data_IF_125845779307
#
_entry.id   IF_125845779307
#
_cell.length_a   1.000
_cell.length_b   1.000
_cell.length_c   1.000
_cell.angle_alpha   90.00
_cell.angle_beta   90.00
_cell.angle_gamma   90.00
#
_symmetry.space_group_name_H-M   'P 1'
#
loop_
_entity.id
_entity.type
_entity.pdbx_description
1 polymer ?
#
# COMPACT_ATOMS: atom_id res chain seq x y z
N UNK A 1 10.50 1.60 -46.52
CA UNK A 1 12.24 1.71 -46.52
C UNK A 1 12.99 0.76 -44.68
N UNK A 2 13.96 0.73 -44.95
CA UNK A 2 14.90 0.33 -43.88
C UNK A 2 15.54 1.73 -43.33
N UNK A 3 15.03 2.32 -42.15
CA UNK A 3 15.83 3.25 -41.40
C UNK A 3 16.87 2.37 -40.53
N UNK A 4 18.34 3.12 -40.86
CA UNK A 4 19.67 2.69 -39.60
C UNK A 4 19.39 3.51 -38.54
N UNK A 5 19.05 3.04 -37.65
CA UNK A 5 19.67 3.59 -36.06
C UNK A 5 21.38 3.91 -36.06
N UNK A 6 21.33 5.34 -35.87
CA UNK A 6 22.92 5.92 -35.70
C UNK A 6 23.35 6.04 -34.20
N UNK A 7 23.80 5.10 -33.59
CA UNK A 7 23.42 5.20 -32.21
C UNK A 7 24.69 6.73 -31.62
N UNK A 8 24.62 7.40 -32.48
CA UNK A 8 25.21 8.70 -32.12
C UNK A 8 24.24 9.38 -31.12
N UNK A 9 23.17 9.57 -30.99
CA UNK A 9 22.33 10.17 -29.85
C UNK A 9 22.50 10.19 -28.45
N UNK A 10 23.09 9.05 -28.30
CA UNK A 10 23.28 8.68 -26.52
C UNK A 10 24.24 9.76 -25.81
N UNK A 11 24.83 10.25 -26.77
CA UNK A 11 26.23 11.52 -26.16
C UNK A 11 25.70 13.03 -26.58
N UNK A 12 24.13 13.39 -26.62
CA UNK A 12 23.64 15.22 -27.09
C UNK A 12 23.28 14.87 -25.32
N UNK A 13 23.45 16.14 -25.18
CA UNK A 13 23.24 16.89 -23.81
C UNK A 13 21.31 17.49 -24.54
N UNK A 14 20.59 17.02 -23.70
CA UNK A 14 18.93 17.25 -23.71
C UNK A 14 18.65 18.44 -22.70
N UNK A 15 17.73 19.43 -22.73
CA UNK A 15 17.10 19.31 -21.96
C UNK A 15 15.48 19.41 -21.59
N UNK A 16 15.76 18.23 -21.23
CA UNK A 16 14.08 17.82 -20.86
C UNK A 16 13.82 17.93 -19.42
N UNK A 17 12.39 18.37 -19.35
CA UNK A 17 11.92 18.03 -17.94
C UNK A 17 11.69 16.79 -17.59
N UNK A 18 11.73 16.00 -16.43
CA UNK A 18 11.37 14.74 -15.99
C UNK A 18 9.58 14.78 -16.26
N UNK A 19 9.16 15.70 -16.07
CA UNK A 19 7.79 15.40 -16.69
C UNK A 19 7.11 15.05 -17.95
N UNK A 20 7.95 15.83 -19.14
CA UNK A 20 7.92 14.94 -20.46
C UNK A 20 7.81 13.62 -20.52
N UNK A 21 9.32 13.17 -19.95
CA UNK A 21 9.54 11.53 -19.85
C UNK A 21 8.51 10.38 -19.23
N UNK A 22 7.64 11.17 -18.82
CA UNK A 22 6.61 9.73 -18.00
C UNK A 22 5.54 10.10 -19.09
N UNK A 23 5.22 8.76 -19.54
CA UNK A 23 3.61 8.78 -20.03
C UNK A 23 2.25 9.24 -19.62
N UNK A 24 1.78 10.11 -20.13
CA UNK A 24 0.56 10.54 -19.80
C UNK A 24 -0.63 9.49 -18.69
N UNK A 25 -0.51 8.08 -19.32
CA UNK A 25 -1.37 7.33 -19.01
C UNK A 25 -1.03 6.12 -18.09
N UNK A 26 0.33 6.58 -17.75
CA UNK A 26 1.61 5.90 -17.03
C UNK A 26 0.60 5.12 -15.56
N UNK A 27 0.67 4.23 -14.99
CA UNK A 27 0.21 4.25 -13.68
C UNK A 27 0.38 4.67 -12.73
N UNK A 28 1.68 5.15 -12.39
CA UNK A 28 1.92 6.12 -11.27
C UNK A 28 1.41 7.50 -11.44
N UNK A 29 1.42 7.49 -13.05
CA UNK A 29 0.29 8.94 -12.23
C UNK A 29 -1.40 9.12 -12.14
N UNK A 30 -1.94 8.24 -12.74
CA UNK A 30 -3.40 7.41 -12.01
C UNK A 30 -3.11 7.30 -10.42
N UNK A 31 -2.05 6.97 -10.26
CA UNK A 31 -1.88 6.81 -8.43
C UNK A 31 -1.56 8.05 -8.12
N UNK A 32 -0.68 8.83 -8.19
CA UNK A 32 -0.90 10.40 -7.79
C UNK A 32 -1.94 11.42 -7.71
N UNK A 33 -2.59 11.27 -8.88
CA UNK A 33 -3.89 11.72 -8.85
C UNK A 33 -5.22 11.07 -8.29
N UNK A 34 -4.70 10.02 -7.60
CA UNK A 34 -5.85 9.22 -6.89
C UNK A 34 -6.00 9.52 -5.46
N UNK A 35 -4.97 9.49 -4.95
CA UNK A 35 -4.20 9.95 -3.33
C UNK A 35 -3.98 11.09 -3.35
N UNK A 36 -4.20 11.71 -2.75
CA UNK A 36 -3.17 12.91 -2.02
C UNK A 36 -2.85 11.66 -0.80
N UNK A 37 -1.14 12.30 -0.70
CA UNK A 37 -0.57 11.39 0.53
C UNK A 37 0.28 12.65 1.52
N UNK A 38 -0.25 14.16 1.15
CA UNK A 38 0.09 15.26 2.23
C UNK A 38 -0.31 14.69 4.20
N UNK A 39 -1.53 14.00 4.06
CA UNK A 39 -2.27 13.76 5.18
C UNK A 39 -1.52 12.78 6.11
N UNK A 40 -0.33 12.33 5.47
CA UNK A 40 0.99 11.38 6.16
C UNK A 40 1.26 12.29 7.23
N UNK A 41 1.96 13.48 6.47
CA UNK A 41 2.85 14.56 7.45
C UNK A 41 1.80 14.96 8.59
N UNK A 42 1.04 15.01 8.98
CA UNK A 42 0.03 15.27 9.96
C UNK A 42 0.22 14.11 10.95
N UNK A 43 0.14 13.17 10.66
CA UNK A 43 0.02 11.64 11.42
C UNK A 43 1.27 11.01 11.86
N UNK A 44 2.40 11.50 11.18
CA UNK A 44 3.77 11.52 11.46
C UNK A 44 4.43 12.56 12.49
N UNK A 45 4.04 13.45 12.27
CA UNK A 45 4.51 15.14 12.85
C UNK A 45 5.05 14.49 14.55
N UNK A 46 4.18 14.27 15.46
CA UNK A 46 5.05 14.17 16.62
C UNK A 46 6.21 12.80 16.66
N UNK A 47 6.42 12.11 15.62
CA UNK A 47 7.72 10.94 15.58
C UNK A 47 8.78 11.65 14.98
N UNK A 48 8.71 13.25 14.68
CA UNK A 48 9.96 13.69 13.98
C UNK A 48 10.47 14.56 14.76
N UNK A 49 11.42 15.31 15.06
CA UNK A 49 12.11 16.16 15.70
C UNK A 49 12.49 17.25 14.60
N UNK A 50 12.13 18.57 15.23
CA UNK A 50 12.77 19.76 14.60
C UNK A 50 14.11 20.47 14.44
N UNK A 51 14.40 19.77 15.66
CA UNK A 51 16.45 19.71 15.43
C UNK A 51 17.27 18.17 15.41
N UNK A 52 18.04 18.70 14.38
CA UNK A 52 18.92 17.71 14.28
C UNK A 52 19.63 17.22 12.65
N UNK A 53 19.57 16.35 12.64
CA UNK A 53 20.37 15.82 11.07
C UNK A 53 18.76 15.32 10.07
N UNK A 54 18.41 16.28 8.64
CA UNK A 54 17.22 16.27 8.58
C UNK A 54 16.93 14.08 8.06
N UNK A 55 16.06 13.62 8.41
CA UNK A 55 15.33 12.20 8.01
C UNK A 55 15.11 12.94 6.41
N UNK A 56 14.89 11.21 5.95
CA UNK A 56 14.13 11.42 4.72
C UNK A 56 12.86 11.89 4.53
N UNK A 57 12.03 12.42 3.96
CA UNK A 57 10.44 12.99 3.75
C UNK A 57 9.48 11.57 3.99
N UNK A 58 8.76 11.40 4.90
CA UNK A 58 7.90 10.34 5.24
C UNK A 58 6.84 9.85 4.18
N UNK A 59 6.51 11.02 3.64
CA UNK A 59 5.82 10.61 2.48
C UNK A 59 6.72 9.67 1.16
N UNK A 60 7.68 10.19 0.86
CA UNK A 60 8.73 9.25 -0.08
C UNK A 60 8.72 7.87 0.73
N UNK A 61 8.94 7.92 1.69
CA UNK A 61 9.35 6.82 2.37
C UNK A 61 8.24 5.69 2.27
N UNK A 62 6.58 6.41 2.09
CA UNK A 62 5.50 5.74 1.91
C UNK A 62 5.46 5.45 0.16
N UNK A 63 5.24 6.29 -0.43
CA UNK A 63 5.45 5.96 -1.72
C UNK A 63 6.67 4.71 -2.08
N UNK A 64 7.40 4.98 -1.91
CA UNK A 64 8.74 3.81 -1.80
C UNK A 64 8.21 2.40 -1.63
N UNK A 65 7.70 2.23 -0.86
CA UNK A 65 6.31 1.06 -0.25
C UNK A 65 5.71 0.79 -1.34
N UNK A 66 4.78 1.73 -1.78
CA UNK A 66 3.55 1.53 -3.44
C UNK A 66 4.40 1.38 -4.52
N UNK A 67 5.50 2.09 -4.78
CA UNK A 67 6.18 1.52 -5.89
C UNK A 67 6.68 -0.09 -5.85
N UNK A 68 7.22 -0.67 -4.60
CA UNK A 68 7.59 -2.02 -4.31
C UNK A 68 6.59 -3.09 -4.41
N UNK A 69 5.02 -2.51 -3.90
CA UNK A 69 4.30 -3.56 -3.81
C UNK A 69 3.42 -2.99 -5.28
N UNK A 70 3.01 -2.58 -5.43
CA UNK A 70 2.52 -1.80 -7.10
C UNK A 70 2.95 -2.88 -8.46
N UNK A 71 4.28 -2.50 -8.18
CA UNK A 71 4.90 -2.97 -9.46
C UNK A 71 5.75 -4.84 -9.22
N UNK A 72 4.99 -4.93 -8.08
CA UNK A 72 5.49 -5.97 -7.29
C UNK A 72 7.26 -7.00 -7.48
N UNK A 73 7.69 -5.73 -6.86
CA UNK A 73 8.93 -5.63 -7.28
C UNK A 73 9.55 -6.19 -5.57
N UNK A 74 9.85 -7.39 -5.76
CA UNK A 74 10.51 -8.70 -4.36
C UNK A 74 10.89 -8.23 -3.25
N UNK A 75 11.71 -6.81 -3.33
CA UNK A 75 12.40 -6.44 -2.34
C UNK A 75 12.94 -4.93 -2.43
N UNK A 76 13.38 -4.33 -1.52
CA UNK A 76 13.72 -2.95 -0.99
C UNK A 76 14.88 -2.72 -1.76
N UNK A 77 15.53 -3.47 -1.70
CA UNK A 77 16.95 -3.15 -2.63
C UNK A 77 16.69 -3.34 -4.37
N UNK A 78 16.12 -3.87 -4.71
CA UNK A 78 16.04 -3.87 -6.13
C UNK A 78 15.04 -2.83 -6.65
N UNK A 79 13.96 -2.33 -5.26
CA UNK A 79 13.18 -1.07 -5.65
C UNK A 79 14.01 -0.16 -5.81
N UNK A 80 15.00 0.17 -5.14
CA UNK A 80 15.88 1.51 -4.74
C UNK A 80 16.62 1.29 -6.33
N UNK A 81 17.41 0.00 -7.10
CA UNK A 81 18.24 -0.09 -7.94
C UNK A 81 17.12 0.55 -9.19
N UNK A 82 15.82 0.20 -9.20
CA UNK A 82 15.33 0.38 -10.40
C UNK A 82 14.56 1.78 -10.27
N UNK A 83 14.43 2.53 -8.75
CA UNK A 83 14.21 4.10 -8.68
C UNK A 83 15.70 4.77 -9.37
N UNK A 84 16.63 4.06 -8.88
CA UNK A 84 17.82 4.78 -9.48
C UNK A 84 17.56 5.28 -11.43
N UNK A 85 16.72 4.24 -11.99
CA UNK A 85 17.01 4.45 -13.27
C UNK A 85 15.64 4.80 -14.21
N UNK A 86 14.80 4.01 -13.73
CA UNK A 86 13.33 4.44 -13.74
C UNK A 86 13.24 5.75 -13.75
N UNK A 87 12.64 6.35 -14.78
CA UNK A 87 12.47 7.82 -14.67
C UNK A 87 10.42 8.15 -14.02
N UNK A 88 9.76 6.99 -14.51
CA UNK A 88 8.51 7.20 -13.80
C UNK A 88 8.99 7.16 -12.26
N UNK A 89 9.19 5.95 -11.95
CA UNK A 89 9.25 5.74 -10.38
C UNK A 89 10.31 7.32 -9.65
N UNK A 90 11.33 8.04 -10.34
CA UNK A 90 11.93 9.52 -9.72
C UNK A 90 10.54 10.12 -9.56
N UNK A 91 9.92 10.30 -11.16
CA UNK A 91 8.75 11.21 -11.36
C UNK A 91 7.83 11.05 -10.14
N UNK A 92 7.36 9.81 -9.48
CA UNK A 92 6.21 9.77 -8.42
C UNK A 92 7.00 10.02 -7.08
N UNK A 93 8.00 10.05 -6.86
CA UNK A 93 8.53 10.09 -5.53
C UNK A 93 8.79 11.93 -5.44
N UNK A 94 9.00 12.24 -6.49
CA UNK A 94 9.28 14.30 -6.98
C UNK A 94 10.68 14.03 -6.75
N UNK A 95 11.60 12.80 -7.16
CA UNK A 95 13.06 12.97 -7.36
C UNK A 95 13.57 13.34 -8.61
N UNK A 96 14.11 14.89 -8.83
CA UNK A 96 14.89 14.94 -10.13
C UNK A 96 15.51 13.89 -9.91
N UNK A 97 16.94 13.78 -11.48
CA UNK A 97 17.87 13.05 -11.93
C UNK A 97 18.98 13.66 -10.92
N UNK A 98 19.13 14.23 -10.47
CA UNK A 98 20.80 14.77 -9.46
C UNK A 98 19.88 14.38 -7.84
N UNK A 99 19.15 14.34 -7.55
CA UNK A 99 18.63 13.50 -6.25
C UNK A 99 18.97 12.40 -5.79
N UNK A 100 19.48 12.13 -4.69
CA UNK A 100 20.23 10.95 -4.30
C UNK A 100 19.07 9.74 -3.81
N UNK A 101 18.83 8.70 -4.33
CA UNK A 101 18.28 8.23 -4.08
C UNK A 101 18.18 7.17 -2.11
N UNK A 102 17.29 6.87 -1.79
CA UNK A 102 17.71 6.42 -0.10
C UNK A 102 18.56 5.38 -0.50
N UNK A 103 19.32 4.80 0.79
CA UNK A 103 20.02 3.23 0.72
C UNK A 103 18.13 2.65 1.11
N UNK A 104 18.89 1.25 0.53
CA UNK A 104 17.76 0.41 1.02
C UNK A 104 17.15 0.02 1.80
N UNK A 105 18.20 0.20 3.34
CA UNK A 105 18.15 0.11 4.57
C UNK A 105 17.26 1.06 5.29
N UNK A 106 16.92 2.50 4.42
CA UNK A 106 16.07 4.12 5.19
C UNK A 106 14.75 3.09 5.52
N UNK A 107 14.22 2.40 4.56
CA UNK A 107 12.71 1.95 5.16
C UNK A 107 12.55 1.21 6.64
N UNK A 108 13.47 0.36 6.36
CA UNK A 108 13.67 -0.80 7.69
C UNK A 108 14.32 -0.03 8.69
N UNK A 109 14.99 0.75 8.43
CA UNK A 109 15.57 1.60 9.89
C UNK A 109 14.40 2.71 10.26
N UNK A 110 13.89 3.37 9.55
CA UNK A 110 12.79 4.63 10.32
C UNK A 110 11.57 3.28 10.40
N UNK A 111 11.26 1.93 9.93
CA UNK A 111 10.37 1.50 10.69
C UNK A 111 10.86 0.93 11.92
N UNK A 112 11.91 0.12 12.54
CA UNK A 112 12.18 -0.42 13.65
C UNK A 112 11.99 1.04 14.77
N UNK A 113 12.81 1.85 14.20
CA UNK A 113 12.86 2.92 15.24
C UNK A 113 11.58 4.00 15.54
N UNK A 114 10.75 4.43 14.67
CA UNK A 114 9.93 5.13 14.44
C UNK A 114 8.26 4.84 14.92
N UNK A 115 8.13 3.76 13.82
CA UNK A 115 7.00 3.41 13.45
C UNK A 115 6.44 1.84 13.83
N UNK A 116 7.42 1.27 14.67
CA UNK A 116 7.23 -0.04 15.19
C UNK A 116 6.80 -0.21 16.71
N UNK A 117 5.81 -0.71 16.59
CA UNK A 117 4.57 -1.03 17.87
C UNK A 117 3.64 -0.01 17.71
N UNK A 118 3.47 1.04 16.52
CA UNK A 118 2.00 2.19 16.08
C UNK A 118 1.48 1.07 15.22
N UNK A 119 0.33 1.59 15.26
CA UNK A 119 -0.90 1.21 14.02
C UNK A 119 -0.39 2.43 12.85
N UNK A 120 0.05 2.75 12.74
CA UNK A 120 0.67 4.01 11.94
C UNK A 120 0.46 3.40 10.23
N UNK A 121 0.65 2.64 9.79
CA UNK A 121 0.72 1.49 8.57
C UNK A 121 -0.76 1.46 8.07
N UNK A 122 -1.21 1.10 9.10
CA UNK A 122 -3.37 0.65 8.87
C UNK A 122 -4.12 2.09 9.07
N UNK A 123 -3.50 2.91 10.01
CA UNK A 123 -4.23 4.27 9.81
C UNK A 123 -3.95 4.60 8.16
N UNK A 124 -2.75 4.91 7.26
CA UNK A 124 -2.64 5.56 6.38
C UNK A 124 -3.24 4.57 5.24
N UNK A 125 -2.93 2.94 5.51
CA UNK A 125 -3.80 2.13 4.41
C UNK A 125 -5.48 2.65 4.65
N UNK A 126 -6.47 2.68 5.55
CA UNK A 126 -7.48 3.06 5.91
C UNK A 126 -7.87 4.32 4.99
N UNK A 127 -7.02 5.21 5.54
CA UNK A 127 -6.80 6.34 4.58
C UNK A 127 -6.96 6.66 3.18
N UNK A 128 -6.16 5.88 2.97
CA UNK A 128 -5.71 6.00 1.05
C UNK A 128 -6.43 4.80 1.19
N UNK A 129 -7.44 3.83 1.42
CA UNK A 129 -8.61 3.11 1.36
C UNK A 129 -10.06 3.65 1.20
N UNK A 130 -10.06 5.00 2.17
CA UNK A 130 -11.41 6.26 1.87
C UNK A 130 -11.20 6.50 0.56
N UNK A 131 -10.16 7.28 0.11
CA UNK A 131 -9.63 7.85 -0.69
C UNK A 131 -10.44 7.20 -1.46
N UNK A 132 -9.74 6.32 -1.96
CA UNK A 132 -10.29 5.28 -2.98
C UNK A 132 -11.76 4.72 -3.09
N UNK A 133 -12.51 4.63 -2.44
CA UNK A 133 -13.65 4.72 -2.12
C UNK A 133 -14.38 6.32 -2.51
N UNK A 134 -13.57 6.58 -2.24
CA UNK A 134 -14.48 8.29 -2.58
C UNK A 134 -14.64 8.81 -3.74
N UNK A 135 -13.43 8.23 -4.63
CA UNK A 135 -13.27 8.30 -6.16
C UNK A 135 -13.76 7.35 -6.95
N UNK A 136 -14.98 6.35 -6.33
CA UNK A 136 -15.71 5.43 -7.08
C UNK A 136 -14.41 4.40 -7.45
N UNK A 137 -13.33 4.04 -7.19
CA UNK A 137 -12.10 3.44 -7.78
C UNK A 137 -12.31 1.73 -7.25
N UNK A 138 -12.89 1.70 -6.03
CA UNK A 138 -13.62 0.31 -5.74
C UNK A 138 -14.84 0.39 -5.49
N UNK A 139 -15.46 -0.84 -6.47
CA UNK A 139 -16.45 -1.33 -5.96
C UNK A 139 -16.55 -2.31 -5.22
N UNK A 140 -17.91 -2.10 -4.01
CA UNK A 140 -18.27 -3.46 -2.95
C UNK A 140 -19.14 -4.08 -3.53
N UNK A 141 -19.65 -4.14 -4.66
CA UNK A 141 -20.70 -5.16 -5.18
C UNK A 141 -19.83 -6.22 -5.42
N UNK A 142 -18.40 -6.46 -5.63
CA UNK A 142 -18.17 -8.51 -6.20
C UNK A 142 -16.67 -7.75 -4.81
N UNK A 143 -16.49 -8.96 -3.74
CA UNK A 143 -15.61 -8.83 -2.83
C UNK A 143 -14.62 -10.48 -2.89
N UNK A 144 -13.85 -10.37 -3.52
CA UNK A 144 -12.96 -11.85 -3.83
C UNK A 144 -12.13 -11.66 -2.84
N UNK A 145 -12.28 -12.91 -2.14
CA UNK A 145 -11.36 -13.43 -0.72
C UNK A 145 -10.48 -14.30 -1.41
N UNK A 146 -9.53 -14.49 -1.26
CA UNK A 146 -8.66 -15.74 -2.00
C UNK A 146 -7.78 -15.84 -0.78
N UNK A 147 -7.77 -17.06 0.19
CA UNK A 147 -6.92 -17.48 1.21
C UNK A 147 -6.05 -18.83 0.95
N UNK A 148 -4.58 -18.01 1.54
CA UNK A 148 -3.62 -18.62 1.06
C UNK A 148 -3.05 -19.10 2.90
N UNK A 149 -3.37 -20.77 2.59
CA UNK A 149 -2.84 -21.45 3.98
C UNK A 149 -1.37 -21.09 4.41
N UNK A 150 -0.54 -20.30 4.90
CA UNK A 150 0.40 -20.33 5.42
C UNK A 150 1.08 -20.78 7.01
N UNK A 151 1.51 -21.93 7.03
CA UNK A 151 2.07 -22.68 8.04
C UNK A 151 2.59 -22.00 8.59
N UNK A 152 2.30 -21.11 9.51
CA UNK A 152 3.15 -20.59 11.07
C UNK A 152 4.63 -21.21 11.53
N UNK A 153 5.73 -20.74 11.49
CA UNK A 153 6.70 -21.95 12.22
C UNK A 153 6.61 -20.72 13.88
N UNK A 154 5.29 -20.96 14.50
CA UNK A 154 5.69 -20.33 16.04
C UNK A 154 5.60 -21.06 16.98
N UNK A 155 5.82 -20.70 18.26
CA UNK A 155 5.90 -21.82 19.13
C UNK A 155 4.17 -21.23 19.44
N UNK A 156 3.36 -22.72 19.47
CA UNK A 156 1.84 -22.58 20.42
C UNK A 156 1.60 -22.37 21.98
N UNK A 157 2.77 -21.94 22.39
CA UNK A 157 2.47 -21.65 23.83
C UNK A 157 2.66 -20.55 23.74
N UNK A 158 3.46 -19.64 23.22
CA UNK A 158 3.52 -18.06 23.54
C UNK A 158 3.20 -17.53 22.60
N UNK A 159 2.13 -16.38 23.11
CA UNK A 159 1.47 -15.64 22.46
C UNK A 159 0.98 -14.29 23.27
N UNK A 160 0.94 -13.40 23.03
CA UNK A 160 0.18 -11.93 23.08
C UNK A 160 -1.25 -11.64 22.78
N UNK A 161 -2.19 -11.47 23.93
CA UNK A 161 -3.62 -11.01 23.42
C UNK A 161 -3.54 -9.65 22.82
N UNK A 162 -3.84 -9.48 21.72
CA UNK A 162 -3.98 -8.46 20.54
C UNK A 162 -5.60 -7.98 20.84
N UNK A 163 -6.04 -6.40 21.22
CA UNK A 163 -7.67 -6.25 20.76
C UNK A 163 -7.38 -5.43 19.90
N UNK A 164 -8.08 -5.99 18.64
CA UNK A 164 -8.33 -5.82 17.17
C UNK A 164 -9.39 -5.46 17.25
N UNK A 165 -9.65 -4.02 15.65
CA UNK A 165 -10.66 -3.76 15.38
C UNK A 165 -11.92 -4.44 14.45
N UNK A 166 -12.80 -4.92 15.17
CA UNK A 166 -13.59 -5.43 13.81
C UNK A 166 -14.05 -4.48 12.67
N UNK A 167 -13.70 -4.99 11.37
CA UNK A 167 -14.10 -3.99 10.74
C UNK A 167 -16.17 -4.10 10.31
N UNK A 168 -16.45 -3.13 9.80
CA UNK A 168 -17.61 -3.79 9.40
C UNK A 168 -18.52 -4.25 8.41
N UNK A 169 -19.30 -5.61 8.94
CA UNK A 169 -19.43 -7.02 8.58
C UNK A 169 -20.38 -6.19 7.82
N UNK A 170 -20.79 -5.20 7.30
CA UNK A 170 -22.34 -5.11 6.25
C UNK A 170 -21.49 -6.08 4.98
N UNK A 171 -20.80 -6.70 4.40
CA UNK A 171 -20.73 -7.57 3.50
C UNK A 171 -21.10 -8.80 4.31
N UNK A 172 -20.69 -9.61 5.39
CA UNK A 172 -20.93 -10.49 5.84
C UNK A 172 -22.24 -10.66 5.97
N UNK A 173 -23.63 -10.27 6.23
CA UNK A 173 -24.51 -9.94 6.04
C UNK A 173 -25.43 -10.38 5.20
N UNK A 174 -25.07 -9.49 3.43
CA UNK A 174 -25.69 -10.15 2.65
C UNK A 174 -25.23 -11.16 1.99
N UNK A 175 -23.63 -11.46 2.88
CA UNK A 175 -23.11 -13.00 1.93
C UNK A 175 -24.41 -13.70 2.46
N UNK A 176 -24.48 -13.55 3.78
CA UNK A 176 -25.14 -14.96 4.41
C UNK A 176 -26.80 -14.48 4.04
N UNK A 177 -27.47 -13.72 3.35
CA UNK A 177 -28.67 -13.49 2.59
C UNK A 177 -28.68 -14.06 1.18
N UNK A 178 -27.58 -13.91 0.63
CA UNK A 178 -27.31 -14.47 -0.44
C UNK A 178 -27.12 -16.33 -0.47
N UNK A 179 -26.22 -16.55 0.21
CA UNK A 179 -25.91 -18.28 0.94
C UNK A 179 -27.36 -18.65 1.14
N UNK A 180 -28.72 -18.16 2.01
CA UNK A 180 -29.51 -18.34 2.58
C UNK A 180 -30.53 -18.47 1.14
N UNK A 181 -30.53 -17.45 0.29
CA UNK A 181 -31.37 -17.79 -0.68
C UNK A 181 -31.27 -18.79 -1.97
N UNK A 182 -29.69 -18.87 -1.95
CA UNK A 182 -29.43 -20.19 -2.77
C UNK A 182 -29.91 -21.24 -2.24
N UNK A 183 -29.52 -21.59 -0.77
CA UNK A 183 -30.29 -22.72 -0.07
C UNK A 183 -31.15 -23.05 -0.16
N UNK A 184 -32.63 -22.16 -0.45
CA UNK A 184 -33.84 -22.24 -0.75
C UNK A 184 -34.19 -22.97 -1.81
N UNK A 185 -33.64 -22.21 -2.68
CA UNK A 185 -33.41 -22.41 -4.43
C UNK A 185 -33.40 -24.06 -4.24
N UNK A 186 -32.16 -24.77 -3.76
CA UNK A 186 -32.13 -25.80 -3.83
C UNK A 186 -32.44 -26.88 -2.53
N UNK A 187 -33.72 -26.35 -1.78
CA UNK A 187 -34.28 -26.95 -1.02
C UNK A 187 -34.26 -27.45 0.29
N UNK A 188 -33.29 -26.88 0.71
CA UNK A 188 -32.02 -26.60 1.77
C UNK A 188 -32.43 -25.86 2.93
N UNK A 189 -32.27 -26.05 4.35
CA UNK A 189 -32.40 -24.95 5.57
C UNK A 189 -31.75 -23.94 5.58
N UNK A 190 -32.37 -22.69 5.73
CA UNK A 190 -31.55 -21.78 5.99
C UNK A 190 -30.22 -21.61 7.20
N UNK A 191 -29.24 -20.84 6.76
CA UNK A 191 -28.18 -21.52 7.84
C UNK A 191 -28.65 -20.12 9.23
N UNK A 192 -29.20 -20.52 10.26
CA UNK A 192 -29.22 -20.17 11.11
C UNK A 192 -28.19 -18.43 11.70
N UNK A 193 -28.99 -17.17 12.07
CA UNK A 193 -27.94 -16.06 12.15
C UNK A 193 -27.43 -16.12 13.44
N UNK A 194 -25.82 -16.42 13.34
CA UNK A 194 -25.07 -16.07 14.95
C UNK A 194 -25.28 -14.76 14.72
N UNK A 195 -25.43 -14.79 16.20
CA UNK A 195 -25.86 -13.26 17.05
C UNK A 195 -24.06 -13.40 17.55
N UNK A 196 -24.13 -12.23 16.56
CA UNK A 196 -22.33 -11.92 16.71
C UNK A 196 -22.96 -10.42 17.73
N UNK A 197 -22.36 -10.32 19.45
CA UNK A 197 -22.98 -9.39 19.87
C UNK A 197 -21.60 -8.16 19.27
N UNK A 198 -22.30 -6.96 19.16
CA UNK A 198 -21.68 -5.64 18.53
C UNK A 198 -20.29 -5.56 19.42
N UNK A 199 -19.50 -6.39 19.37
CA UNK A 199 -18.33 -5.95 20.23
C UNK A 199 -17.30 -5.39 18.91
N UNK A 200 -16.92 -3.98 18.96
CA UNK A 200 -16.39 -3.30 17.99
C UNK A 200 -14.87 -3.80 18.39
N UNK A 201 -14.72 -4.55 18.97
CA UNK A 201 -13.24 -4.95 19.18
C UNK A 201 -13.05 -6.43 19.73
N UNK A 202 -12.41 -7.80 18.89
CA UNK A 202 -12.19 -8.84 19.47
C UNK A 202 -10.42 -8.90 19.82
N UNK A 203 -10.60 -9.73 21.24
CA UNK A 203 -9.47 -10.36 21.56
C UNK A 203 -8.94 -11.49 20.51
N UNK A 204 -7.95 -11.67 20.40
CA UNK A 204 -6.68 -12.28 19.40
C UNK A 204 -5.90 -13.03 19.85
N UNK A 205 -5.22 -14.23 19.40
CA UNK A 205 -4.17 -15.03 20.15
C UNK A 205 -3.34 -14.35 18.77
N UNK A 206 -2.19 -13.74 19.31
CA UNK A 206 -1.27 -13.53 17.89
C UNK A 206 0.26 -14.06 18.73
N UNK A 207 1.19 -15.06 18.08
CA UNK A 207 1.75 -16.04 18.40
C UNK A 207 3.10 -15.17 17.72
#
# INVERSE_FOLDING_TARGET
MLTKHNSIQRDQIEMIALEQLVPTNHLVRKIESAIDFSFIYDLVKDMYSELGRPSIDPVILIKLTFIQYTFGIRSMRKTIEEIETNMAYRWFLGYGFHDKVPHFSTFGKNYERRFKDTDLFEQIFYRILKQAMEKKLISTEHVFIDSTHVKASANKRKFEKKVVRKETRSYQERLQEEINQDREDHGKKPIPQEKFDKEESKEIKVS
#
